data_IF_744628540974
#
_entry.id   IF_744628540974
#
_cell.length_a   1.000
_cell.length_b   1.000
_cell.length_c   1.000
_cell.angle_alpha   90.00
_cell.angle_beta   90.00
_cell.angle_gamma   90.00
#
_symmetry.space_group_name_H-M   'P 1'
#
loop_
_entity.id
_entity.type
_entity.pdbx_description
1 polymer ?
#
# COMPACT_ATOMS: atom_id res chain seq x y z
N UNK A 1 -6.68 3.38 8.38
CA UNK A 1 -6.52 4.00 6.96
C UNK A 1 -6.53 4.93 6.18
N UNK A 2 -6.31 5.86 5.89
CA UNK A 2 -5.98 7.09 5.50
C UNK A 2 -5.61 7.22 3.90
N UNK A 3 -5.41 6.95 3.17
CA UNK A 3 -5.58 6.85 1.51
C UNK A 3 -4.90 5.27 0.89
N UNK A 4 -5.94 4.56 0.29
CA UNK A 4 -5.90 3.20 -0.42
C UNK A 4 -5.90 3.49 -2.03
N UNK A 5 -4.57 3.49 -2.70
CA UNK A 5 -5.05 3.18 -4.26
C UNK A 5 -4.32 1.64 -5.02
N UNK A 6 -5.56 1.16 -5.28
CA UNK A 6 -5.50 0.36 -6.18
C UNK A 6 -4.73 0.41 -8.06
N UNK A 7 -3.80 0.11 -8.22
CA UNK A 7 -3.51 0.04 -9.73
C UNK A 7 -3.08 -1.50 -10.16
N UNK A 8 -2.83 -1.50 -11.65
CA UNK A 8 -3.17 -2.38 -12.51
C UNK A 8 -3.27 -2.27 -13.56
N UNK A 9 -2.61 -3.25 -14.70
CA UNK A 9 -3.14 -3.28 -16.18
C UNK A 9 -4.19 -3.71 -16.13
N UNK A 10 -5.17 -3.27 -17.18
CA UNK A 10 -6.41 -3.96 -17.13
C UNK A 10 -6.36 -5.49 -18.12
N UNK A 11 -5.19 -5.88 -18.14
CA UNK A 11 -5.17 -7.27 -19.02
C UNK A 11 -4.80 -8.19 -18.20
N UNK A 12 -4.31 -7.66 -17.12
CA UNK A 12 -3.94 -8.41 -15.46
C UNK A 12 -5.22 -8.87 -14.58
N UNK A 13 -4.99 -10.29 -14.55
CA UNK A 13 -5.80 -10.68 -13.46
C UNK A 13 -5.17 -10.45 -12.22
N UNK A 14 -4.57 -9.85 -11.65
CA UNK A 14 -3.09 -9.39 -10.85
C UNK A 14 -3.55 -7.66 -10.38
N UNK A 15 -4.00 -6.81 -9.30
CA UNK A 15 -3.47 -5.69 -8.97
C UNK A 15 -2.57 -5.74 -7.88
N UNK A 16 -2.10 -4.72 -7.82
CA UNK A 16 -1.47 -4.55 -6.56
C UNK A 16 -2.17 -3.07 -5.86
N UNK A 17 -1.86 -2.55 -4.95
CA UNK A 17 -1.99 -1.60 -4.63
C UNK A 17 -1.21 -0.81 -2.68
N UNK A 18 -1.09 0.49 -2.92
CA UNK A 18 -0.53 0.91 -1.98
C UNK A 18 -1.58 1.23 -0.99
N UNK A 19 -1.91 1.21 0.34
CA UNK A 19 -2.23 1.46 1.40
C UNK A 19 -1.53 2.60 2.52
N UNK A 20 -2.14 3.56 2.91
CA UNK A 20 -1.49 4.44 3.92
C UNK A 20 -2.30 4.40 4.86
N UNK A 21 -1.30 4.10 6.29
CA UNK A 21 -2.02 4.14 7.77
C UNK A 21 -1.99 5.38 8.21
N UNK A 22 -2.65 5.82 9.17
CA UNK A 22 -2.72 6.71 10.53
C UNK A 22 -0.98 6.87 10.89
N UNK A 23 -0.40 5.69 11.51
CA UNK A 23 0.47 5.53 12.22
C UNK A 23 1.32 3.95 11.63
N UNK A 24 2.37 4.36 12.00
CA UNK A 24 3.98 2.85 11.84
C UNK A 24 2.95 1.85 11.94
N UNK A 25 2.54 1.18 13.31
CA UNK A 25 2.37 0.65 13.61
C UNK A 25 0.93 -0.89 13.32
N UNK A 26 0.25 0.13 12.55
CA UNK A 26 -0.73 0.14 11.68
C UNK A 26 -0.55 -0.84 10.70
N UNK A 27 0.59 0.03 10.23
CA UNK A 27 1.20 -0.28 9.03
C UNK A 27 2.18 -1.57 8.69
N UNK A 28 3.02 -1.79 10.12
CA UNK A 28 3.76 -2.45 10.23
C UNK A 28 2.98 -4.19 10.93
N UNK A 29 1.80 -3.52 11.29
CA UNK A 29 0.95 -4.90 11.82
C UNK A 29 0.06 -5.48 10.87
N UNK A 30 -0.02 -5.01 9.20
CA UNK A 30 -0.36 -5.14 8.08
C UNK A 30 0.00 -6.19 7.70
N UNK A 31 1.82 -5.86 7.38
CA UNK A 31 2.51 -6.94 6.91
C UNK A 31 2.17 -8.14 7.44
N UNK A 32 2.12 -8.11 8.53
CA UNK A 32 1.63 -9.88 9.12
C UNK A 32 0.49 -10.32 8.24
N UNK A 33 -0.42 -9.90 7.54
CA UNK A 33 -1.48 -10.13 6.34
C UNK A 33 -0.60 -10.88 5.31
N UNK A 34 0.26 -10.87 5.16
CA UNK A 34 1.19 -11.39 3.96
C UNK A 34 0.85 -12.85 3.92
N UNK A 35 0.34 -13.56 2.80
CA UNK A 35 0.09 -15.02 2.87
C UNK A 35 -1.34 -15.26 2.81
N UNK A 36 -1.83 -14.22 3.19
CA UNK A 36 -3.83 -14.41 3.50
C UNK A 36 -4.09 -14.42 2.30
N UNK A 37 -5.06 -15.44 2.14
CA UNK A 37 -5.74 -15.68 1.08
C UNK A 37 -6.77 -14.72 0.79
N UNK A 38 -6.61 -14.03 -0.84
CA UNK A 38 -7.11 -12.77 -1.34
C UNK A 38 -8.03 -13.25 -2.39
N UNK A 39 -8.99 -14.04 -2.74
CA UNK A 39 -9.50 -14.88 -3.86
C UNK A 39 -9.29 -15.86 -4.45
N UNK A 40 -8.12 -16.02 -5.18
CA UNK A 40 -7.49 -17.59 -5.86
C UNK A 40 -6.16 -17.56 -5.59
N UNK A 41 -5.46 -16.37 -5.15
CA UNK A 41 -4.14 -15.57 -4.73
C UNK A 41 -3.58 -15.57 -3.34
N UNK A 42 -2.54 -16.11 -2.44
CA UNK A 42 -2.27 -15.45 -1.66
C UNK A 42 -1.76 -14.06 -2.02
N UNK A 43 -2.34 -13.13 -0.78
CA UNK A 43 -1.98 -11.90 -0.64
C UNK A 43 -0.03 -11.71 -0.62
N UNK A 44 0.29 -10.50 -0.98
CA UNK A 44 1.61 -10.27 -0.46
C UNK A 44 1.48 -8.95 -0.12
N UNK A 45 2.06 -8.86 1.08
CA UNK A 45 2.42 -7.49 2.07
C UNK A 45 3.71 -6.89 2.58
N UNK A 46 4.15 -6.10 1.84
CA UNK A 46 5.04 -5.66 2.29
C UNK A 46 5.00 -3.96 2.45
N UNK A 47 6.45 -3.73 3.09
CA UNK A 47 6.52 -2.20 3.54
C UNK A 47 6.62 -1.24 2.24
N UNK A 48 6.26 -0.60 2.35
CA UNK A 48 6.56 0.84 0.89
C UNK A 48 7.63 1.33 0.98
N UNK A 49 8.30 1.68 0.04
CA UNK A 49 9.74 1.97 -0.18
C UNK A 49 9.14 3.12 -0.67
N UNK A 50 7.87 3.68 -1.43
CA UNK A 50 7.35 5.12 -1.48
C UNK A 50 6.21 5.61 -0.78
N UNK A 51 5.88 6.87 -0.10
CA UNK A 51 4.92 7.28 0.37
C UNK A 51 3.36 7.38 -0.41
N UNK A 52 2.49 7.28 -0.57
CA UNK A 52 1.41 7.10 -1.51
C UNK A 52 0.90 8.90 -1.39
N UNK A 53 2.04 9.57 -2.35
CA UNK A 53 2.32 10.97 -3.11
C UNK A 53 0.88 11.57 -2.68
N UNK A 54 0.44 12.57 -1.66
CA UNK A 54 -0.36 13.72 -2.07
C UNK A 54 -0.23 14.26 -3.75
N UNK A 55 -1.18 14.50 -4.34
CA UNK A 55 -1.61 14.99 -5.64
C UNK A 55 -1.43 16.48 -6.03
N UNK A 56 -1.04 17.01 -5.15
CA UNK A 56 -0.43 18.07 -4.47
C UNK A 56 0.76 18.43 -3.98
N UNK A 57 2.11 18.80 -4.81
CA UNK A 57 3.26 19.59 -4.65
C UNK A 57 3.65 19.65 -3.25
N UNK A 58 2.96 20.39 -3.10
CA UNK A 58 2.88 21.32 -1.66
C UNK A 58 2.67 20.41 -0.10
N UNK A 59 2.47 18.82 -0.96
CA UNK A 59 2.26 18.11 0.31
C UNK A 59 3.21 16.85 0.60
N UNK A 60 4.50 17.22 -0.70
CA UNK A 60 5.57 16.26 -0.67
C UNK A 60 6.43 16.24 0.63
N UNK A 61 7.05 15.39 0.91
CA UNK A 61 7.91 15.35 2.38
C UNK A 61 9.18 16.17 1.94
N UNK A 62 8.83 17.03 2.54
CA UNK A 62 10.69 18.20 2.91
C UNK A 62 11.09 17.63 4.16
N UNK A 63 10.98 17.21 4.89
CA UNK A 63 11.46 16.98 6.21
C UNK A 63 11.75 15.66 6.64
N UNK A 64 12.65 15.23 7.36
CA UNK A 64 12.91 13.57 7.58
C UNK A 64 12.07 13.17 8.50
N UNK A 65 10.97 13.54 9.42
CA UNK A 65 9.81 13.68 10.17
C UNK A 65 8.91 13.05 8.86
N UNK A 66 8.81 14.16 7.92
CA UNK A 66 7.94 13.62 6.61
C UNK A 66 8.25 12.73 5.56
N UNK A 67 9.79 12.27 5.42
CA UNK A 67 10.00 10.94 5.15
C UNK A 67 9.59 9.52 5.93
N UNK A 68 9.46 9.89 7.20
CA UNK A 68 8.62 9.11 8.01
C UNK A 68 6.89 8.39 7.22
N UNK A 69 6.59 9.48 5.85
CA UNK A 69 5.47 9.08 5.97
C UNK A 69 5.52 7.90 4.86
N UNK A 70 6.51 7.46 4.55
CA UNK A 70 6.85 6.35 3.84
C UNK A 70 6.99 5.17 5.10
N UNK A 71 6.86 4.80 6.04
CA UNK A 71 7.18 4.15 7.19
C UNK A 71 5.54 3.30 7.18
N UNK A 72 4.70 4.35 7.23
CA UNK A 72 2.95 4.41 7.56
C UNK A 72 2.29 3.63 6.37
N UNK A 73 2.89 3.60 5.18
CA UNK A 73 2.67 3.28 3.67
C UNK A 73 3.11 1.84 3.77
N UNK A 74 2.26 0.57 3.13
CA UNK A 74 2.40 -1.14 2.70
C UNK A 74 1.91 -0.96 1.27
N UNK A 75 2.83 -1.80 0.63
CA UNK A 75 2.56 -1.93 -0.72
C UNK A 75 2.06 -3.54 -1.11
N UNK A 76 0.80 -3.68 -1.41
CA UNK A 76 0.41 -4.96 -1.47
C UNK A 76 0.42 -5.57 -3.17
N UNK A 77 0.22 -6.68 -3.30
CA UNK A 77 0.34 -7.37 -4.60
C UNK A 77 -0.39 -8.53 -4.66
N UNK A 78 -0.75 -9.06 -5.68
CA UNK A 78 -1.69 -10.32 -5.96
C UNK A 78 -3.02 -10.35 -5.68
N UNK A 79 -3.27 -8.63 -5.87
CA UNK A 79 -5.34 -8.63 -5.54
C UNK A 79 -5.89 -9.07 -6.59
N UNK A 80 -6.85 -10.18 -6.40
CA UNK A 80 -7.39 -10.20 -7.59
C UNK A 80 -8.41 -9.43 -8.16
N UNK A 81 -8.26 -9.11 -9.47
CA UNK A 81 -8.96 -8.31 -10.10
C UNK A 81 -10.89 -8.28 -9.91
N UNK A 82 -11.14 -9.59 -9.07
CA UNK A 82 -12.43 -9.64 -8.71
C UNK A 82 -12.94 -9.50 -7.22
N UNK A 83 -11.79 -9.15 -6.90
CA UNK A 83 -12.62 -8.59 -5.31
C UNK A 83 -12.43 -7.18 -5.22
N UNK A 84 -11.88 -6.34 -6.19
CA UNK A 84 -12.36 -4.86 -6.29
C UNK A 84 -13.11 -4.34 -7.64
#
# INVERSE_FOLDING_TARGET
VVDCRVCGDPNSILRFAFIEFTDEESARAAVSLSGTMLGYYPLRVLPSKTAIAPVNPTFLPRSEDEREMCSRTIYCTNIDKKVV
#
